data_IF_636670292856
#
_entry.id   IF_636670292856
#
_cell.length_a   1.000
_cell.length_b   1.000
_cell.length_c   1.000
_cell.angle_alpha   90.00
_cell.angle_beta   90.00
_cell.angle_gamma   90.00
#
_symmetry.space_group_name_H-M   'P 1'
#
loop_
_entity.id
_entity.type
_entity.pdbx_description
1 polymer ?
#
# COMPACT_ATOMS: atom_id res chain seq x y z
N UNK A 1 2.81 23.42 -6.29
CA UNK A 1 2.92 22.01 -7.57
C UNK A 1 2.31 21.03 -6.25
N UNK A 2 3.20 21.07 -5.42
CA UNK A 2 2.97 19.88 -4.49
C UNK A 2 1.57 19.17 -4.11
N UNK A 3 0.48 20.23 -3.55
CA UNK A 3 -0.73 19.75 -4.02
C UNK A 3 -1.53 19.07 -4.74
N UNK A 4 -1.03 19.18 -5.71
CA UNK A 4 -1.61 18.84 -7.35
C UNK A 4 -1.55 17.33 -7.64
N UNK A 5 0.22 16.98 -7.73
CA UNK A 5 0.43 15.95 -7.27
C UNK A 5 0.50 14.95 -6.66
N UNK A 6 0.25 15.25 -5.07
CA UNK A 6 -0.18 14.24 -4.17
C UNK A 6 -1.58 13.84 -4.05
N UNK A 7 -2.70 14.70 -4.82
CA UNK A 7 -4.56 14.69 -4.41
C UNK A 7 -4.29 13.35 -5.72
N UNK A 8 -3.55 13.59 -6.98
CA UNK A 8 -3.41 12.70 -7.96
C UNK A 8 -2.47 11.59 -7.76
N UNK A 9 -1.39 11.25 -7.48
CA UNK A 9 -1.03 10.58 -6.31
C UNK A 9 -1.94 9.24 -5.88
N UNK A 10 -2.33 9.95 -5.20
CA UNK A 10 -3.37 9.46 -3.56
C UNK A 10 -4.18 8.57 -5.04
N UNK A 11 -4.71 9.30 -5.91
CA UNK A 11 -5.68 8.71 -6.35
C UNK A 11 -5.61 7.61 -7.09
N UNK A 12 -4.43 7.72 -7.78
CA UNK A 12 -4.01 6.50 -8.54
C UNK A 12 -3.12 5.16 -7.68
N UNK A 13 -2.68 5.34 -6.71
CA UNK A 13 -2.36 4.81 -5.64
C UNK A 13 -3.74 4.31 -5.01
N UNK A 14 -4.85 4.53 -4.21
CA UNK A 14 -5.81 3.99 -3.87
C UNK A 14 -6.60 3.09 -4.86
N UNK A 15 -6.55 3.62 -6.26
CA UNK A 15 -7.16 3.06 -7.32
C UNK A 15 -6.65 1.87 -8.11
N UNK A 16 -5.15 1.76 -8.02
CA UNK A 16 -4.66 0.33 -7.72
C UNK A 16 -4.83 -0.65 -6.80
N UNK A 17 -5.14 -0.04 -5.56
CA UNK A 17 -5.01 -0.76 -3.86
C UNK A 17 -6.44 -1.28 -4.52
N UNK A 18 -7.81 -0.87 -4.96
CA UNK A 18 -9.21 -1.15 -4.76
C UNK A 18 -8.69 -2.60 -5.81
N UNK A 19 -8.53 -2.11 -7.19
CA UNK A 19 -8.65 -3.00 -8.25
C UNK A 19 -7.83 -4.37 -7.82
N UNK A 20 -6.80 -4.28 -7.29
CA UNK A 20 -5.81 -5.73 -6.93
C UNK A 20 -7.13 -5.96 -5.33
N UNK A 21 -7.14 -5.77 -5.34
CA UNK A 21 -8.39 -6.11 -3.57
C UNK A 21 -9.60 -6.78 -4.50
N UNK A 22 -10.21 -5.83 -5.10
CA UNK A 22 -11.63 -6.53 -5.96
C UNK A 22 -11.13 -7.54 -6.97
N UNK A 23 -9.80 -7.47 -7.17
CA UNK A 23 -9.20 -8.84 -8.22
C UNK A 23 -9.17 -9.96 -7.40
N UNK A 24 -8.62 -9.64 -6.57
CA UNK A 24 -8.78 -11.11 -5.68
C UNK A 24 -9.93 -12.02 -5.06
N UNK A 25 -10.67 -11.07 -5.06
CA UNK A 25 -12.13 -11.87 -4.59
C UNK A 25 -12.92 -12.15 -6.07
N UNK A 26 -12.58 -11.25 -6.87
CA UNK A 26 -13.19 -11.95 -8.51
C UNK A 26 -12.53 -13.56 -8.68
N UNK A 27 -11.09 -13.39 -8.54
CA UNK A 27 -10.05 -14.56 -9.02
C UNK A 27 -10.54 -15.63 -8.29
N UNK A 28 -11.02 -15.48 -7.03
CA UNK A 28 -11.11 -16.69 -6.03
C UNK A 28 -12.49 -17.37 -5.91
N UNK A 29 -13.49 -16.48 -5.94
CA UNK A 29 -14.90 -16.38 -6.37
C UNK A 29 -14.94 -17.40 -7.62
N UNK A 30 -14.35 -17.06 -9.06
CA UNK A 30 -14.17 -18.22 -9.91
C UNK A 30 -13.82 -19.47 -10.13
N UNK A 31 -12.58 -19.68 -9.05
CA UNK A 31 -11.96 -20.69 -8.89
C UNK A 31 -12.60 -21.73 -8.19
N UNK A 32 -13.67 -20.68 -7.34
CA UNK A 32 -14.26 -21.44 -6.04
C UNK A 32 -15.52 -22.25 -7.57
N UNK A 33 -15.59 -21.50 -8.17
CA UNK A 33 -17.16 -21.77 -9.15
C UNK A 33 -17.89 -20.60 -8.88
N UNK A 34 -17.78 -19.77 -8.17
CA UNK A 34 -19.09 -19.04 -8.08
C UNK A 34 -18.95 -18.03 -9.06
N UNK A 35 -20.67 -17.26 -9.64
CA UNK A 35 -20.77 -16.71 -10.72
C UNK A 35 -20.50 -15.17 -10.30
N UNK A 36 -19.66 -14.54 -11.25
CA UNK A 36 -19.70 -13.27 -10.75
C UNK A 36 -20.19 -12.84 -12.02
N UNK A 37 -21.41 -11.36 -11.57
CA UNK A 37 -22.60 -10.92 -11.83
C UNK A 37 -21.59 -9.71 -12.29
N UNK A 38 -20.83 -8.90 -11.66
CA UNK A 38 -20.60 -7.41 -11.93
C UNK A 38 -19.13 -7.27 -11.14
N UNK A 39 -17.90 -6.77 -11.89
CA UNK A 39 -17.09 -6.02 -11.60
C UNK A 39 -16.61 -4.51 -11.42
N UNK A 40 -17.03 -3.86 -10.84
CA UNK A 40 -16.67 -2.59 -10.65
C UNK A 40 -15.59 -1.90 -10.16
N UNK A 41 -14.84 -1.13 -10.98
CA UNK A 41 -13.91 -0.21 -10.58
C UNK A 41 -14.93 1.04 -10.07
N UNK A 42 -14.65 1.54 -9.16
CA UNK A 42 -15.17 2.71 -8.47
C UNK A 42 -16.37 2.41 -7.87
N UNK A 43 -17.36 3.37 -6.99
CA UNK A 43 -18.94 3.38 -6.72
C UNK A 43 -19.84 4.49 -7.46
N UNK A 44 -20.69 4.14 -6.86
CA UNK A 44 -22.32 5.46 -7.20
C UNK A 44 -22.49 4.99 -9.12
N UNK A 45 -22.93 5.97 -9.58
CA UNK A 45 -22.98 6.17 -11.23
C UNK A 45 -21.76 5.33 -12.14
N UNK A 46 -22.27 4.55 -13.01
CA UNK A 46 -21.54 3.78 -13.94
C UNK A 46 -21.69 4.98 -15.11
N UNK A 47 -20.21 4.96 -15.01
CA UNK A 47 -19.75 5.76 -16.66
C UNK A 47 -19.93 5.17 -17.79
N UNK A 48 -18.96 3.64 -17.41
CA UNK A 48 -18.85 2.73 -18.84
C UNK A 48 -18.90 1.22 -18.07
N UNK A 49 -19.44 0.55 -18.77
CA UNK A 49 -19.18 -0.75 -18.84
C UNK A 49 -19.59 -1.51 -20.10
N UNK A 50 -19.10 -3.13 -19.87
CA UNK A 50 -19.22 -4.30 -20.71
C UNK A 50 -18.79 -5.30 -20.58
N UNK A 51 -19.78 -6.24 -21.16
CA UNK A 51 -19.77 -7.59 -20.59
C UNK A 51 -18.90 -8.52 -21.20
N UNK A 52 -18.37 -9.08 -20.62
CA UNK A 52 -16.78 -9.81 -21.24
C UNK A 52 -16.81 -10.99 -20.41
N UNK A 53 -16.33 -12.03 -21.09
CA UNK A 53 -15.54 -13.69 -20.92
C UNK A 53 -16.41 -14.50 -20.55
N UNK A 54 -16.86 -15.88 -20.43
CA UNK A 54 -17.41 -17.32 -20.80
C UNK A 54 -18.68 -16.58 -19.68
N UNK A 55 -18.60 -15.80 -18.72
CA UNK A 55 -19.76 -15.75 -17.48
C UNK A 55 -20.89 -14.50 -17.82
N UNK A 56 -20.44 -13.82 -19.13
CA UNK A 56 -20.98 -12.53 -19.58
C UNK A 56 -20.37 -11.37 -18.14
N UNK A 57 -19.35 -11.35 -17.37
CA UNK A 57 -19.18 -10.54 -16.29
C UNK A 57 -19.00 -9.15 -16.65
N UNK A 58 -19.57 -8.32 -16.02
CA UNK A 58 -20.55 -6.75 -16.55
C UNK A 58 -18.85 -6.15 -16.22
N UNK A 59 -18.06 -5.71 -16.89
CA UNK A 59 -16.88 -4.66 -15.84
C UNK A 59 -17.45 -3.33 -15.96
N UNK A 60 -17.38 -2.64 -15.40
CA UNK A 60 -18.12 -1.17 -14.68
C UNK A 60 -17.11 -0.58 -14.06
N UNK A 61 -16.71 0.74 -15.02
CA UNK A 61 -16.33 1.66 -14.28
C UNK A 61 -17.11 2.77 -13.68
N UNK A 62 -17.46 3.22 -12.41
CA UNK A 62 -18.42 4.04 -11.56
C UNK A 62 -17.37 5.36 -12.04
N UNK A 63 -18.23 6.63 -11.17
CA UNK A 63 -17.71 7.78 -11.38
C UNK A 63 -16.79 8.20 -10.46
N UNK A 64 -17.32 7.34 -9.04
CA UNK A 64 -16.71 8.32 -7.88
C UNK A 64 -15.46 6.53 -7.46
N UNK A 65 -14.01 6.95 -7.85
CA UNK A 65 -12.86 6.58 -7.75
C UNK A 65 -12.36 6.06 -6.42
N UNK A 66 -13.42 6.17 -5.34
CA UNK A 66 -13.58 6.02 -3.84
C UNK A 66 -13.90 4.37 -3.97
N UNK A 67 -13.22 3.19 -3.88
CA UNK A 67 -13.75 1.95 -3.51
C UNK A 67 -14.06 1.30 -5.21
N UNK A 68 -14.64 -0.02 -4.66
CA UNK A 68 -14.81 -0.63 -6.25
C UNK A 68 -15.49 -1.87 -5.67
N UNK A 69 -15.94 -2.99 -6.31
CA UNK A 69 -16.89 -4.11 -5.76
C UNK A 69 -17.29 -5.28 -6.63
N UNK A 70 -17.25 -6.81 -6.23
CA UNK A 70 -17.16 -7.87 -7.20
C UNK A 70 -18.74 -8.28 -6.57
N UNK A 71 -19.69 -8.00 -7.80
CA UNK A 71 -20.85 -8.58 -7.66
C UNK A 71 -21.18 -9.81 -7.48
N UNK A 72 -21.46 -10.63 -6.90
CA UNK A 72 -21.28 -12.25 -7.33
C UNK A 72 -23.02 -12.50 -7.14
N UNK A 73 -23.29 -13.60 -7.76
CA UNK A 73 -24.11 -14.73 -7.65
C UNK A 73 -24.84 -14.73 -6.22
N UNK A 74 -25.56 -14.22 -5.68
CA UNK A 74 -25.78 -13.86 -4.35
C UNK A 74 -27.38 -13.74 -4.18
N UNK A 75 -27.98 -15.40 -3.23
CA UNK A 75 -29.50 -15.03 -3.31
C UNK A 75 -30.26 -14.29 -1.88
N UNK A 76 -28.97 -13.37 -1.18
CA UNK A 76 -29.62 -12.29 -0.70
C UNK A 76 -29.69 -10.78 -1.23
N UNK A 77 -29.64 -10.94 -2.70
CA UNK A 77 -29.23 -9.43 -3.37
C UNK A 77 -30.29 -9.69 -4.31
N UNK A 78 -31.19 -10.56 -4.68
CA UNK A 78 -31.92 -11.05 -6.07
C UNK A 78 -32.83 -11.78 -5.62
N UNK A 79 -34.02 -12.05 -6.36
CA UNK A 79 -34.79 -13.05 -6.38
C UNK A 79 -33.90 -14.35 -7.88
N UNK A 80 -33.67 -15.56 -7.07
CA UNK A 80 -33.25 -16.73 -7.75
C UNK A 80 -34.39 -17.42 -8.20
N UNK A 81 -35.73 -17.50 -8.03
CA UNK A 81 -36.86 -17.65 -8.80
C UNK A 81 -36.36 -18.63 -10.12
N UNK A 82 -36.11 -17.72 -11.32
CA UNK A 82 -35.72 -17.94 -12.69
C UNK A 82 -34.74 -18.95 -12.91
N UNK A 83 -33.89 -19.31 -12.18
CA UNK A 83 -32.34 -19.37 -12.47
C UNK A 83 -32.48 -20.79 -12.61
N UNK A 84 -31.28 -21.64 -13.92
CA UNK A 84 -31.42 -22.82 -13.91
C UNK A 84 -30.80 -23.91 -12.97
N UNK A 85 -31.16 -24.82 -12.64
CA UNK A 85 -30.04 -26.03 -11.43
C UNK A 85 -28.77 -25.63 -11.15
N UNK A 86 -28.29 -25.63 -12.74
CA UNK A 86 -26.82 -25.32 -12.86
C UNK A 86 -26.35 -23.87 -12.71
N UNK A 87 -26.95 -22.82 -12.44
CA UNK A 87 -26.51 -21.67 -12.45
C UNK A 87 -26.62 -21.67 -10.66
N UNK A 88 -27.24 -22.10 -10.54
CA UNK A 88 -28.24 -22.14 -8.86
C UNK A 88 -26.88 -22.93 -8.38
N UNK A 89 -25.91 -24.07 -8.76
CA UNK A 89 -24.92 -24.65 -8.07
C UNK A 89 -23.83 -23.64 -7.92
N UNK A 90 -23.89 -21.95 -8.57
CA UNK A 90 -22.62 -21.41 -8.70
C UNK A 90 -23.24 -20.25 -7.67
N UNK A 91 -24.29 -20.30 -6.89
CA UNK A 91 -24.63 -19.09 -6.41
C UNK A 91 -23.86 -19.32 -4.87
N UNK A 92 -23.39 -18.20 -4.61
CA UNK A 92 -22.42 -18.19 -3.03
C UNK A 92 -22.83 -18.30 -2.12
N UNK A 93 -23.57 -17.74 -1.79
CA UNK A 93 -24.11 -18.94 -0.69
C UNK A 93 -24.68 -20.45 -0.22
N UNK A 94 -24.31 -20.91 -1.51
CA UNK A 94 -24.25 -22.75 -1.55
C UNK A 94 -23.33 -23.22 -1.59
N UNK A 95 -22.35 -22.22 -1.76
CA UNK A 95 -21.12 -22.67 -1.48
C UNK A 95 -20.44 -23.22 -0.34
N UNK A 96 -19.48 -24.34 -0.01
CA UNK A 96 -19.56 -24.83 1.85
C UNK A 96 -18.76 -23.26 1.94
N UNK A 97 -18.49 -23.02 3.45
CA UNK A 97 -18.06 -22.31 4.35
C UNK A 97 -16.95 -21.98 3.72
N UNK A 98 -15.93 -22.58 3.72
CA UNK A 98 -14.76 -22.73 3.41
C UNK A 98 -14.33 -22.01 2.19
N UNK A 99 -15.12 -22.22 0.84
CA UNK A 99 -14.95 -21.32 0.05
C UNK A 99 -15.61 -19.78 0.16
N UNK A 100 -16.71 -19.82 0.91
CA UNK A 100 -17.25 -18.14 1.20
C UNK A 100 -15.98 -17.88 2.17
N UNK A 101 -15.43 -17.94 3.00
CA UNK A 101 -14.04 -17.41 3.64
C UNK A 101 -13.12 -17.04 2.48
N UNK A 102 -12.33 -18.60 2.05
CA UNK A 102 -11.36 -18.16 1.01
C UNK A 102 -12.35 -16.65 0.18
N UNK A 103 -12.94 -16.69 -0.18
CA UNK A 103 -13.31 -15.61 -1.41
C UNK A 103 -13.11 -14.47 -0.79
N UNK A 104 -13.61 -14.23 0.56
CA UNK A 104 -13.92 -12.90 1.40
C UNK A 104 -12.75 -12.76 1.85
N UNK A 105 -11.76 -13.34 2.39
CA UNK A 105 -10.47 -12.98 2.41
C UNK A 105 -9.43 -13.03 1.53
N UNK A 106 -9.98 -13.36 -0.11
CA UNK A 106 -9.21 -13.11 -0.81
C UNK A 106 -8.43 -12.01 -1.33
N UNK A 107 -9.34 -10.79 -1.37
CA UNK A 107 -8.66 -9.44 -1.53
C UNK A 107 -7.89 -8.80 -0.33
N UNK A 108 -8.55 -9.20 0.67
CA UNK A 108 -7.26 -8.52 1.94
C UNK A 108 -5.56 -9.16 1.06
N UNK A 109 -5.83 -10.22 1.10
CA UNK A 109 -4.49 -11.28 0.71
C UNK A 109 -3.85 -10.28 -0.58
N UNK A 110 -4.95 -10.34 -1.63
CA UNK A 110 -3.93 -9.76 -2.89
C UNK A 110 -3.62 -8.39 -2.29
N UNK A 111 -4.35 -7.97 -1.55
CA UNK A 111 -3.03 -6.30 -1.12
C UNK A 111 -2.06 -6.76 -0.09
N UNK A 112 -2.22 -7.57 0.66
CA UNK A 112 -0.84 -8.64 1.38
C UNK A 112 0.21 -8.31 0.24
N UNK A 113 -0.19 -9.43 -0.30
CA UNK A 113 0.81 -9.72 -1.68
C UNK A 113 1.07 -8.25 -2.48
N UNK A 114 0.52 -7.93 -2.57
CA UNK A 114 0.83 -6.77 -3.81
C UNK A 114 1.61 -5.22 -2.86
N UNK A 115 1.84 -5.35 -1.38
CA UNK A 115 2.32 -4.61 -0.73
C UNK A 115 3.74 -5.35 -0.75
N UNK A 116 3.95 -7.18 -0.23
CA UNK A 116 4.90 -7.58 -0.07
C UNK A 116 6.32 -7.39 -1.84
N UNK A 117 5.28 -7.70 -2.59
CA UNK A 117 6.06 -7.67 -3.81
C UNK A 117 6.18 -6.06 -4.25
N UNK A 118 5.82 -4.76 -3.95
CA UNK A 118 6.24 -3.75 -3.98
C UNK A 118 7.12 -3.13 -3.15
N UNK A 119 7.24 -3.89 -1.79
CA UNK A 119 8.01 -3.42 -0.80
C UNK A 119 9.47 -3.66 -1.45
N UNK A 120 9.64 -5.56 -1.92
CA UNK A 120 10.65 -5.86 -2.25
C UNK A 120 10.99 -5.58 -3.26
N UNK A 121 10.48 -4.81 -4.80
CA UNK A 121 10.82 -4.12 -5.46
C UNK A 121 11.47 -2.81 -5.24
N UNK A 122 11.38 -1.93 -4.07
CA UNK A 122 12.09 -1.19 -3.29
C UNK A 122 13.50 -0.97 -2.80
N UNK A 123 13.15 -2.32 -2.44
CA UNK A 123 14.88 -2.51 -1.49
C UNK A 123 14.97 -3.27 -1.93
N UNK A 124 14.95 -3.87 -3.68
CA UNK A 124 15.81 -4.44 -4.57
C UNK A 124 16.44 -2.89 -5.13
N UNK A 125 15.65 -1.90 -5.90
CA UNK A 125 16.48 -0.75 -6.51
C UNK A 125 16.71 0.02 -5.43
N UNK A 126 16.80 0.23 -4.27
CA UNK A 126 17.34 1.06 -3.05
C UNK A 126 15.92 2.58 -3.30
N UNK A 127 16.14 2.31 -1.81
CA UNK A 127 15.76 4.25 -1.44
C UNK A 127 16.23 5.22 -1.53
N UNK A 128 15.88 6.68 -2.16
CA UNK A 128 16.93 7.63 -1.74
C UNK A 128 16.67 7.82 -0.41
N UNK A 129 17.89 7.73 0.41
CA UNK A 129 17.78 8.21 1.69
C UNK A 129 18.40 9.84 2.19
N UNK A 130 18.02 10.30 3.24
CA UNK A 130 18.34 11.99 3.72
C UNK A 130 19.55 11.27 4.13
N UNK A 131 20.56 11.80 3.28
CA UNK A 131 22.36 11.72 3.89
C UNK A 131 22.14 12.75 5.58
N UNK A 132 23.24 12.33 6.36
CA UNK A 132 23.28 12.90 8.00
C UNK A 132 23.81 14.23 7.67
N UNK A 133 23.78 15.21 6.82
CA UNK A 133 24.12 16.50 6.85
C UNK A 133 24.00 17.23 7.62
N UNK A 134 24.22 18.19 8.11
CA UNK A 134 24.13 18.23 9.33
C UNK A 134 23.59 20.24 8.44
N UNK A 135 22.20 20.70 9.12
CA UNK A 135 22.02 22.11 9.00
C UNK A 135 22.83 23.12 9.65
N UNK A 136 22.50 24.65 9.60
CA UNK A 136 23.32 25.15 10.28
C UNK A 136 23.19 25.21 11.75
N UNK A 137 24.28 24.85 12.74
CA UNK A 137 23.92 24.80 14.31
C UNK A 137 23.76 26.04 14.85
N UNK A 138 22.60 26.07 15.75
CA UNK A 138 22.45 27.14 16.85
C UNK A 138 23.58 27.15 17.80
N UNK A 139 23.87 28.86 17.93
CA UNK A 139 25.18 28.88 18.63
C UNK A 139 24.83 28.57 19.90
N UNK A 140 23.77 28.56 20.38
CA UNK A 140 23.57 28.57 21.94
C UNK A 140 23.42 26.87 22.27
N UNK A 141 23.87 25.82 21.12
CA UNK A 141 23.64 24.45 21.03
C UNK A 141 24.91 24.08 22.00
N UNK A 142 24.77 22.39 22.26
CA UNK A 142 25.72 22.00 22.68
C UNK A 142 26.63 21.60 21.93
N UNK A 143 26.15 21.26 20.52
CA UNK A 143 26.90 21.25 19.44
C UNK A 143 27.52 22.09 18.65
N UNK A 144 27.25 23.34 18.62
CA UNK A 144 27.93 24.16 18.47
C UNK A 144 29.20 24.91 19.37
N UNK A 145 29.05 24.24 20.42
CA UNK A 145 30.35 24.69 21.42
C UNK A 145 31.16 23.12 20.85
N UNK A 146 30.91 22.31 20.42
CA UNK A 146 31.82 21.23 19.93
C UNK A 146 32.21 21.70 18.67
N UNK A 147 32.00 22.33 18.19
CA UNK A 147 32.96 23.13 16.87
C UNK A 147 32.28 22.57 15.88
N UNK A 148 30.96 21.90 15.82
CA UNK A 148 30.16 21.87 14.94
C UNK A 148 29.26 23.20 14.41
N UNK A 149 29.53 23.71 12.39
CA UNK A 149 29.13 25.02 12.72
C UNK A 149 27.81 24.53 11.03
N UNK A 150 27.11 23.55 10.84
CA UNK A 150 26.23 23.04 9.88
C UNK A 150 26.73 23.07 8.79
N UNK A 151 26.66 21.95 7.72
CA UNK A 151 27.17 21.38 6.48
C UNK A 151 27.66 20.21 6.30
N UNK A 152 28.49 19.80 7.52
CA UNK A 152 29.77 18.96 7.77
C UNK A 152 28.50 17.32 7.95
N UNK A 153 28.92 16.33 6.99
CA UNK A 153 28.67 15.46 6.73
C UNK A 153 29.11 14.82 7.93
N UNK A 154 28.08 13.70 8.87
CA UNK A 154 28.58 12.91 9.86
C UNK A 154 28.55 11.50 9.36
N UNK A 155 29.63 10.92 9.49
CA UNK A 155 30.26 9.63 9.20
C UNK A 155 30.16 8.48 9.71
N UNK A 156 30.38 8.81 11.30
CA UNK A 156 30.09 7.86 12.48
C UNK A 156 29.92 8.57 13.95
N UNK A 157 29.15 7.75 14.66
CA UNK A 157 29.21 7.67 16.24
C UNK A 157 29.56 7.21 17.08
N UNK A 158 30.56 7.74 18.01
CA UNK A 158 31.13 6.92 18.77
C UNK A 158 31.77 5.80 18.28
N UNK A 159 32.33 5.98 16.60
CA UNK A 159 33.27 4.89 15.94
C UNK A 159 32.16 3.90 15.20
N UNK A 160 30.96 4.16 15.62
CA UNK A 160 29.87 3.37 14.78
C UNK A 160 29.86 3.91 13.86
N UNK A 161 30.06 3.36 11.97
CA UNK A 161 30.02 4.16 10.99
C UNK A 161 27.88 4.57 10.98
N UNK A 162 27.83 5.73 10.53
CA UNK A 162 26.38 6.75 9.67
C UNK A 162 26.65 6.27 8.60
N UNK A 163 25.59 6.14 8.06
CA UNK A 163 25.35 6.10 6.24
C UNK A 163 23.65 7.16 6.25
N UNK A 164 22.70 7.02 7.10
CA UNK A 164 22.29 7.74 6.60
C UNK A 164 21.49 8.55 7.76
N UNK A 165 20.40 9.67 7.97
CA UNK A 165 19.39 10.63 9.30
C UNK A 165 19.28 9.68 10.03
N UNK A 166 18.23 8.95 9.61
CA UNK A 166 17.58 8.17 10.78
C UNK A 166 18.42 7.52 11.93
N UNK A 167 19.79 6.84 11.18
CA UNK A 167 20.56 5.87 12.44
C UNK A 167 21.42 6.72 12.44
N UNK A 168 21.94 8.02 13.25
CA UNK A 168 22.50 9.35 13.27
C UNK A 168 21.70 9.87 14.48
N UNK A 169 20.27 9.79 14.11
CA UNK A 169 18.66 10.41 14.94
C UNK A 169 19.10 9.31 16.26
N UNK A 170 18.91 7.91 15.58
CA UNK A 170 18.63 7.05 16.55
C UNK A 170 20.00 6.64 17.45
N UNK A 171 21.03 6.74 17.22
CA UNK A 171 22.61 6.54 17.70
C UNK A 171 22.69 7.78 18.64
N UNK A 172 21.95 9.05 18.17
CA UNK A 172 21.47 9.75 19.44
C UNK A 172 21.05 10.31 20.45
N UNK A 173 19.79 9.61 19.81
CA UNK A 173 18.53 9.43 21.03
C UNK A 173 19.06 8.63 22.15
N UNK A 174 19.90 7.66 21.76
CA UNK A 174 20.32 6.30 22.71
C UNK A 174 21.29 6.75 23.53
N UNK A 175 22.13 7.50 23.40
CA UNK A 175 23.23 8.44 24.27
C UNK A 175 22.67 9.18 25.05
N UNK A 176 21.59 10.05 24.68
CA UNK A 176 20.89 10.86 25.23
C UNK A 176 20.47 10.40 26.67
N UNK A 177 19.54 9.41 26.06
CA UNK A 177 18.95 8.38 27.43
C UNK A 177 19.53 7.59 28.62
N UNK A 178 20.88 7.08 27.77
CA UNK A 178 22.04 6.90 28.60
C UNK A 178 22.80 7.98 29.22
N UNK A 179 22.63 9.26 28.71
CA UNK A 179 23.45 10.44 29.52
C UNK A 179 24.77 9.78 29.36
N UNK A 180 25.18 9.56 28.39
CA UNK A 180 26.94 9.31 27.85
C UNK A 180 27.23 10.42 26.73
N UNK A 181 28.97 10.60 26.65
CA UNK A 181 28.43 11.67 25.48
C UNK A 181 29.03 10.98 23.76
N UNK A 182 28.38 11.78 23.56
CA UNK A 182 29.03 11.73 22.03
C UNK A 182 29.87 12.29 21.37
N UNK A 183 30.98 11.11 20.62
CA UNK A 183 31.93 11.80 19.96
C UNK A 183 31.48 11.48 18.26
N UNK A 184 31.54 12.67 17.36
CA UNK A 184 31.16 12.31 16.18
C UNK A 184 32.33 12.44 14.89
N UNK A 185 32.15 11.99 14.28
CA UNK A 185 33.46 11.81 12.91
C UNK A 185 32.95 12.39 11.77
N UNK A 186 33.46 13.44 11.42
CA UNK A 186 33.19 14.58 10.33
C UNK A 186 33.42 14.78 9.09
N UNK A 187 33.26 15.26 7.98
CA UNK A 187 33.46 15.30 6.85
C UNK A 187 32.96 17.08 6.22
N UNK A 188 33.67 17.84 6.48
CA UNK A 188 33.46 19.48 5.50
C UNK A 188 34.22 18.87 4.57
N UNK A 189 32.87 19.80 3.63
CA UNK A 189 32.90 20.19 2.30
C UNK A 189 34.28 21.65 2.41
N UNK A 190 35.42 21.11 1.95
CA UNK A 190 36.21 22.01 1.29
C UNK A 190 35.49 23.41 0.35
#
# INVERSE_FOLDING_TARGET
MILVQTILAFFVVLGVLVVVHELGHYWVARWCGVKVLRFSVGMGKVVYSRRLGPDQTEWAISLLPFGGYVKMLDAREGDLGDLPPAELKREFTRQTVWRRIAIVAAGPLANFLLAIVIFAGLYTYGIPEPIPRLRAVPEQSAAYRAGLRGGELITAVNGEPVQIWSDLRWKLMQLAVEKTPAKLDIERQA
#
